data_IF_361519414465
#
_entry.id   IF_361519414465
#
_cell.length_a   1.000
_cell.length_b   1.000
_cell.length_c   1.000
_cell.angle_alpha   90.00
_cell.angle_beta   90.00
_cell.angle_gamma   90.00
#
_symmetry.space_group_name_H-M   'P 1'
#
loop_
_entity.id
_entity.type
_entity.pdbx_description
1 polymer ?
#
# COMPACT_ATOMS: atom_id res chain seq x y z
N UNK A 1 28.12 -5.06 16.33
CA UNK A 1 27.00 -6.00 16.54
C UNK A 1 25.84 -5.93 17.53
N UNK A 2 24.59 -5.99 16.56
CA UNK A 2 23.39 -6.41 17.31
C UNK A 2 22.79 -5.16 18.08
N UNK A 3 22.14 -4.45 16.76
CA UNK A 3 21.21 -3.68 17.24
C UNK A 3 19.52 -4.53 17.21
N UNK A 4 19.53 -5.09 18.09
CA UNK A 4 18.05 -6.03 17.92
C UNK A 4 17.09 -5.08 18.48
N UNK A 5 16.07 -4.96 17.78
CA UNK A 5 14.84 -3.95 17.71
C UNK A 5 13.77 -4.97 17.66
N UNK A 6 13.68 -6.46 18.42
CA UNK A 6 12.65 -7.31 18.88
C UNK A 6 11.98 -6.91 20.14
N UNK A 7 10.66 -5.47 19.50
CA UNK A 7 9.88 -4.93 20.63
C UNK A 7 8.80 -3.52 19.45
N UNK A 8 8.06 -4.04 18.69
CA UNK A 8 6.94 -2.94 18.36
C UNK A 8 5.89 -3.46 18.80
N UNK A 9 5.08 -3.07 19.75
CA UNK A 9 3.77 -3.34 20.75
C UNK A 9 2.69 -3.61 19.49
N UNK A 10 1.93 -4.64 19.62
CA UNK A 10 0.64 -4.55 18.46
C UNK A 10 -0.33 -4.16 18.70
N UNK A 11 -0.17 -2.88 18.53
CA UNK A 11 -1.36 -2.03 19.01
C UNK A 11 -1.28 -0.80 18.45
N UNK A 12 -1.08 -0.34 17.58
CA UNK A 12 -0.55 0.59 16.90
C UNK A 12 -1.82 0.44 15.55
N UNK A 13 -3.11 1.12 16.19
CA UNK A 13 -4.24 1.53 14.91
C UNK A 13 -3.86 1.70 14.18
N UNK A 14 -4.84 1.50 13.26
CA UNK A 14 -4.61 1.29 10.85
C UNK A 14 -4.17 2.66 11.11
N UNK A 15 -3.86 3.80 11.45
CA UNK A 15 -2.97 5.06 11.23
C UNK A 15 -2.10 4.51 10.12
N UNK A 16 -1.03 3.90 11.47
CA UNK A 16 0.11 3.55 11.01
C UNK A 16 0.20 2.50 10.20
N UNK A 17 -0.20 1.46 9.93
CA UNK A 17 -0.14 0.47 9.04
C UNK A 17 0.18 0.30 7.89
N UNK A 18 -0.46 1.51 7.07
CA UNK A 18 -0.15 1.93 5.18
C UNK A 18 1.53 2.49 5.60
N UNK A 19 1.38 3.10 6.07
CA UNK A 19 3.16 3.83 6.61
C UNK A 19 4.23 3.05 6.32
N UNK A 20 4.13 1.74 7.35
CA UNK A 20 4.84 0.93 6.95
C UNK A 20 5.53 0.35 5.37
N UNK A 21 3.84 0.21 4.39
CA UNK A 21 3.93 -0.59 3.52
C UNK A 21 5.29 0.72 2.61
N UNK A 22 4.81 2.49 2.68
CA UNK A 22 5.42 3.11 1.96
C UNK A 22 6.93 3.00 2.20
N UNK A 23 7.62 2.47 3.36
CA UNK A 23 9.05 2.50 3.78
C UNK A 23 9.61 0.77 2.79
N UNK A 24 9.24 -0.11 1.98
CA UNK A 24 9.71 -1.28 1.45
C UNK A 24 10.39 -0.69 0.41
N UNK A 25 11.05 -0.95 0.26
CA UNK A 25 11.90 -0.51 -0.65
C UNK A 25 12.56 -1.54 -2.26
N UNK A 26 11.27 -2.73 -2.38
CA UNK A 26 12.18 -3.75 -2.43
C UNK A 26 10.55 -4.51 -3.29
N UNK A 27 10.26 -4.16 -4.99
CA UNK A 27 8.55 -4.39 -5.38
C UNK A 27 7.86 -6.01 -5.06
N UNK A 28 8.73 -6.69 -5.01
CA UNK A 28 8.51 -8.03 -4.72
C UNK A 28 7.67 -8.11 -3.33
N UNK A 29 8.39 -7.92 -2.31
CA UNK A 29 7.85 -7.43 -0.60
C UNK A 29 6.61 -6.45 -0.84
N UNK A 30 7.10 -5.43 -1.29
CA UNK A 30 5.97 -4.38 -1.56
C UNK A 30 4.41 -4.65 -1.96
N UNK A 31 4.91 -5.73 -3.41
CA UNK A 31 3.57 -6.08 -3.94
C UNK A 31 2.93 -7.10 -2.97
N UNK A 32 3.54 -7.86 -2.59
CA UNK A 32 2.54 -8.64 -1.52
C UNK A 32 2.24 -8.40 -0.10
N UNK A 33 2.96 -7.58 0.08
CA UNK A 33 2.90 -6.99 1.65
C UNK A 33 1.21 -5.64 0.95
N UNK A 34 1.15 -5.25 0.21
CA UNK A 34 0.06 -4.46 -0.26
C UNK A 34 -0.97 -5.16 -0.53
N UNK A 35 -0.95 -6.49 -1.31
CA UNK A 35 -1.85 -7.25 -1.50
C UNK A 35 -2.47 -8.01 -0.29
N UNK A 36 -1.75 -8.53 0.47
CA UNK A 36 -2.20 -8.89 1.95
C UNK A 36 -3.60 -7.73 2.76
N UNK A 37 -2.42 -6.72 2.49
CA UNK A 37 -3.34 -5.24 3.01
C UNK A 37 -4.76 -5.37 2.16
N UNK A 38 -5.04 -5.29 1.43
CA UNK A 38 -6.06 -4.64 0.41
C UNK A 38 -7.01 -5.93 0.53
N UNK A 39 -6.22 -7.05 0.69
CA UNK A 39 -7.57 -8.24 1.61
C UNK A 39 -8.75 -7.69 2.04
N UNK A 40 -8.49 -6.90 3.67
CA UNK A 40 -9.99 -6.42 4.18
C UNK A 40 -9.89 -4.80 3.78
N UNK A 41 -8.97 -4.23 2.58
CA UNK A 41 -9.37 -2.91 2.65
C UNK A 41 -9.72 -3.15 1.09
N UNK A 42 -9.97 -1.69 0.68
CA UNK A 42 -10.52 -1.09 -0.85
C UNK A 42 -9.15 -0.06 -1.01
N UNK A 43 -8.66 0.67 -0.14
CA UNK A 43 -7.92 1.86 -0.45
C UNK A 43 -6.64 1.68 0.81
N UNK A 44 -5.71 2.98 0.58
CA UNK A 44 -4.88 2.82 1.53
C UNK A 44 -5.22 3.42 2.84
N UNK A 45 -6.39 4.47 2.09
CA UNK A 45 -6.50 5.57 3.65
C UNK A 45 -8.07 6.16 3.43
N UNK A 46 -8.60 5.89 3.91
CA UNK A 46 -10.08 6.50 4.40
C UNK A 46 -11.09 5.31 3.54
N UNK A 47 -12.36 5.69 2.68
CA UNK A 47 -13.55 5.23 2.54
C UNK A 47 -13.19 5.29 0.72
N UNK A 48 -11.91 6.12 -0.13
CA UNK A 48 -11.83 6.23 -1.48
C UNK A 48 -10.51 6.57 -1.55
N UNK A 49 -9.97 6.81 -2.76
CA UNK A 49 -8.93 7.10 -3.57
C UNK A 49 -8.50 8.58 -2.47
N UNK A 50 -7.33 8.07 -2.02
CA UNK A 50 -6.73 9.24 -1.39
C UNK A 50 -5.10 9.74 -1.93
N UNK A 51 -4.61 10.91 -1.38
CA UNK A 51 -2.90 10.77 -1.13
C UNK A 51 -2.38 9.88 -1.23
N UNK A 52 -2.76 8.85 -0.22
CA UNK A 52 -1.90 7.22 0.04
C UNK A 52 -1.95 6.66 -0.77
N UNK A 53 -2.06 6.63 -1.39
CA UNK A 53 -2.67 5.20 -2.44
C UNK A 53 -1.71 6.28 -3.51
N UNK A 54 -1.87 7.03 -3.94
CA UNK A 54 -1.13 7.54 -4.85
C UNK A 54 0.36 7.74 -4.82
N UNK A 55 0.47 8.02 -3.43
CA UNK A 55 2.33 7.92 -3.01
C UNK A 55 2.59 6.25 -3.19
N UNK A 56 1.92 5.25 -2.84
CA UNK A 56 2.30 3.86 -3.14
C UNK A 56 1.95 2.95 -4.60
N UNK A 57 0.85 4.03 -5.23
CA UNK A 57 1.33 3.66 -6.58
C UNK A 57 2.45 4.22 -7.39
N UNK A 58 2.73 5.68 -6.83
CA UNK A 58 4.37 5.87 -7.64
C UNK A 58 5.46 4.54 -7.23
N UNK A 59 5.62 4.27 -6.34
CA UNK A 59 6.17 2.98 -6.02
C UNK A 59 6.08 2.08 -6.62
N UNK A 60 5.33 1.42 -7.46
CA UNK A 60 5.01 0.85 -8.16
C UNK A 60 4.91 0.38 -10.10
N UNK A 61 6.21 0.49 -10.44
CA UNK A 61 6.04 1.53 -11.79
C UNK A 61 5.59 0.25 -12.67
N UNK A 62 5.12 -0.66 -12.65
CA UNK A 62 4.69 -1.32 -12.93
C UNK A 62 3.18 -2.69 -12.44
N UNK A 63 2.30 -2.96 -13.40
CA UNK A 63 1.20 -3.33 -13.06
C UNK A 63 1.49 -5.05 -11.90
N UNK A 64 0.86 -4.98 -10.61
CA UNK A 64 1.37 -6.43 -10.08
C UNK A 64 1.12 -7.53 -10.79
N UNK A 65 1.88 -8.76 -10.73
CA UNK A 65 1.41 -9.59 -11.19
C UNK A 65 0.06 -10.84 -10.75
N UNK A 66 -0.21 -11.09 -11.84
CA UNK A 66 -2.10 -11.69 -11.74
C UNK A 66 -2.44 -12.26 -10.47
N UNK A 67 -1.33 -12.95 -9.52
CA UNK A 67 -1.37 -13.79 -8.71
C UNK A 67 -1.68 -12.78 -7.31
N UNK A 68 -1.10 -11.28 -7.04
CA UNK A 68 -1.17 -10.80 -6.53
C UNK A 68 -3.35 -9.73 -6.78
N UNK A 69 -4.13 -10.62 -6.67
CA UNK A 69 -5.25 -9.87 -7.31
C UNK A 69 -5.92 -8.91 -6.50
N UNK A 70 -5.40 -8.54 -5.69
CA UNK A 70 -6.21 -7.29 -4.38
C UNK A 70 -5.26 -6.48 -4.46
N UNK A 71 -4.03 -6.48 -4.95
CA UNK A 71 -2.98 -5.16 -5.49
C UNK A 71 -3.37 -5.27 -7.02
N UNK A 72 -3.36 -5.99 -7.86
CA UNK A 72 -3.96 -5.73 -8.99
C UNK A 72 -5.09 -5.46 -9.28
N UNK A 73 -6.53 -5.44 -8.58
CA UNK A 73 -7.49 -4.55 -8.37
C UNK A 73 -7.15 -3.11 -8.03
N UNK A 74 -6.58 -2.58 -6.81
CA UNK A 74 -6.78 -1.82 -6.58
C UNK A 74 -5.47 -0.48 -7.51
N UNK A 75 -4.64 -1.53 -7.79
CA UNK A 75 -3.67 -0.88 -9.28
C UNK A 75 -4.58 -0.10 -10.33
N UNK A 76 -5.27 -1.23 -10.89
CA UNK A 76 -5.88 -0.58 -11.96
C UNK A 76 -7.33 0.39 -11.41
N UNK A 77 -7.77 0.57 -10.28
CA UNK A 77 -8.58 1.24 -10.00
C UNK A 77 -7.83 2.62 -9.65
N UNK A 78 -6.98 2.76 -9.09
CA UNK A 78 -5.87 4.23 -8.86
C UNK A 78 -5.54 4.22 -10.14
N UNK A 79 -5.24 3.66 -11.70
CA UNK A 79 -4.40 4.80 -12.58
C UNK A 79 -5.73 5.50 -12.87
N UNK A 80 -6.84 4.72 -12.68
CA UNK A 80 -7.96 5.39 -13.67
C UNK A 80 -8.35 6.52 -12.72
N UNK A 81 -8.37 6.41 -11.22
CA UNK A 81 -9.19 7.45 -10.31
C UNK A 81 -7.98 8.80 -9.93
N UNK A 82 -6.60 8.31 -10.70
CA UNK A 82 -5.12 9.38 -10.47
C UNK A 82 -5.66 10.99 -10.01
N UNK A 83 -6.08 11.24 -11.66
CA UNK A 83 -6.98 12.64 -11.93
C UNK A 83 -7.41 12.67 -10.59
N UNK A 84 -8.58 12.54 -10.30
CA UNK A 84 -9.27 13.09 -9.00
C UNK A 84 -8.52 12.90 -7.80
N UNK A 85 -7.52 11.90 -7.97
CA UNK A 85 -6.49 12.18 -6.61
C UNK A 85 -6.18 13.49 -6.52
N UNK A 86 -5.56 13.71 -7.68
CA UNK A 86 -4.63 15.08 -7.99
C UNK A 86 -5.29 16.57 -7.88
N UNK A 87 -6.40 16.20 -7.98
CA UNK A 87 -7.51 17.72 -8.23
C UNK A 87 -7.73 17.92 -6.54
N UNK A 88 -7.92 17.18 -5.39
CA UNK A 88 -8.83 16.83 -4.56
C UNK A 88 -7.85 17.56 -2.95
#
# INVERSE_FOLDING_TARGET
MGCSAANVCPLVSAAFEFGSLLQINEEAALTAALNDYLTSRSYLAGFGPSQADLRAFRLLPQPPAPQHVHALRWYRHISMSKAKIIMQ
#
